data_IF_553176172070
#
_entry.id   IF_553176172070
#
_cell.length_a   1.000
_cell.length_b   1.000
_cell.length_c   1.000
_cell.angle_alpha   90.00
_cell.angle_beta   90.00
_cell.angle_gamma   90.00
#
_symmetry.space_group_name_H-M   'P 1'
#
loop_
_entity.id
_entity.type
_entity.pdbx_description
1 polymer ?
#
# COMPACT_ATOMS: atom_id res chain seq x y z
N UNK A 1 17.12 26.32 5.02
CA UNK A 1 17.54 25.02 5.06
C UNK A 1 16.58 23.73 4.29
N UNK A 2 17.05 23.56 2.78
CA UNK A 2 16.41 22.84 2.03
C UNK A 2 16.40 21.43 2.20
N UNK A 3 15.33 20.96 2.73
CA UNK A 3 15.09 19.64 3.09
C UNK A 3 15.11 18.89 1.40
N UNK A 4 15.56 18.47 0.88
CA UNK A 4 15.78 17.83 -0.22
C UNK A 4 14.57 16.38 0.42
N UNK A 5 13.41 16.45 0.17
CA UNK A 5 12.56 14.86 0.24
C UNK A 5 13.35 13.76 -1.11
N UNK A 6 14.33 13.04 -0.92
CA UNK A 6 15.02 12.01 -1.73
C UNK A 6 14.18 10.76 -1.72
N UNK A 7 13.37 10.54 -2.45
CA UNK A 7 12.99 9.58 -2.92
C UNK A 7 11.41 8.60 -2.43
N UNK A 8 11.60 9.10 -1.16
CA UNK A 8 9.34 8.18 -0.61
C UNK A 8 8.83 7.71 -1.95
N UNK A 9 8.47 8.36 -2.99
CA UNK A 9 7.28 8.31 -4.13
C UNK A 9 7.83 7.05 -5.04
N UNK A 10 9.14 6.82 -5.35
CA UNK A 10 9.40 5.80 -6.17
C UNK A 10 9.33 5.12 -5.74
N UNK A 11 9.87 4.67 -4.99
CA UNK A 11 9.79 3.40 -3.90
C UNK A 11 8.47 2.57 -3.94
N UNK A 12 7.33 3.29 -3.52
CA UNK A 12 6.15 3.35 -2.93
C UNK A 12 5.11 2.96 -4.31
N UNK A 13 5.64 3.80 -5.67
CA UNK A 13 5.22 3.49 -7.10
C UNK A 13 5.50 2.16 -7.59
N UNK A 14 6.83 1.61 -7.27
CA UNK A 14 7.26 0.50 -7.48
C UNK A 14 6.60 -1.01 -6.71
N UNK A 15 6.50 -0.95 -5.40
CA UNK A 15 5.48 -1.76 -4.81
C UNK A 15 3.95 -1.74 -5.01
N UNK A 16 3.57 -0.43 -5.06
CA UNK A 16 1.88 -0.58 -5.50
C UNK A 16 1.89 -0.98 -7.03
N UNK A 17 2.66 -0.78 -8.10
CA UNK A 17 2.97 -1.17 -9.47
C UNK A 17 2.60 -2.75 -9.23
N UNK A 18 4.07 -3.20 -8.37
CA UNK A 18 4.09 -4.50 -8.63
C UNK A 18 2.92 -5.38 -8.31
N UNK A 19 2.31 -4.81 -6.71
CA UNK A 19 1.14 -5.60 -6.15
C UNK A 19 -0.25 -5.51 -7.34
N UNK A 20 -0.44 -4.18 -7.82
CA UNK A 20 -1.69 -4.05 -8.99
C UNK A 20 -1.13 -5.17 -9.87
N UNK A 21 -0.01 -5.11 -10.62
CA UNK A 21 0.23 -6.05 -11.65
C UNK A 21 0.20 -7.72 -11.34
N UNK A 22 0.49 -8.02 -10.21
CA UNK A 22 0.65 -9.24 -9.76
C UNK A 22 -0.72 -9.89 -9.34
N UNK A 23 -1.89 -8.83 -8.82
CA UNK A 23 -3.19 -8.80 -8.99
C UNK A 23 -4.16 -9.02 -10.38
N UNK A 24 -3.45 -8.51 -11.18
CA UNK A 24 -4.19 -8.23 -12.24
C UNK A 24 -3.74 -9.80 -13.08
N UNK A 25 -2.52 -10.24 -13.03
CA UNK A 25 -1.84 -10.98 -13.84
C UNK A 25 -2.98 -12.19 -13.15
N UNK A 26 -3.11 -12.37 -11.48
CA UNK A 26 -3.90 -13.36 -10.70
C UNK A 26 -5.41 -13.55 -11.64
N UNK A 27 -5.99 -12.23 -12.15
CA UNK A 27 -7.68 -12.31 -12.78
C UNK A 27 -7.31 -12.77 -13.86
N UNK A 28 -6.12 -13.44 -14.42
CA UNK A 28 -6.42 -14.43 -15.93
C UNK A 28 -6.87 -15.83 -15.64
N UNK A 29 -7.68 -16.05 -16.63
CA UNK A 29 -7.94 -17.31 -16.80
C UNK A 29 -6.82 -18.43 -16.43
N UNK A 30 -6.41 -19.54 -15.63
CA UNK A 30 -5.72 -20.59 -15.55
C UNK A 30 -4.05 -19.91 -14.95
N UNK A 31 -4.15 -18.72 -14.76
CA UNK A 31 -3.31 -18.12 -13.45
C UNK A 31 -3.28 -18.38 -12.05
N UNK A 32 -2.36 -19.00 -11.78
CA UNK A 32 -2.35 -19.60 -9.80
C UNK A 32 -1.97 -18.18 -9.32
N UNK A 33 -3.33 -18.20 -7.72
CA UNK A 33 -3.16 -17.56 -6.98
C UNK A 33 -1.11 -17.40 -6.49
N UNK A 34 -0.76 -16.00 -6.46
CA UNK A 34 0.64 -15.83 -5.73
C UNK A 34 0.87 -16.84 -4.27
N UNK A 35 2.04 -17.49 -4.34
CA UNK A 35 2.06 -18.32 -3.38
C UNK A 35 1.87 -17.09 -1.73
N UNK A 36 1.86 -18.03 -0.68
CA UNK A 36 1.10 -17.90 1.10
C UNK A 36 2.22 -16.66 1.06
N UNK A 37 3.49 -16.66 0.53
CA UNK A 37 5.06 -15.90 1.39
C UNK A 37 4.65 -14.79 0.72
N UNK A 38 4.67 -14.72 -0.86
CA UNK A 38 4.62 -13.67 -1.21
C UNK A 38 3.58 -12.67 -1.31
N UNK A 39 2.23 -12.71 -0.65
CA UNK A 39 1.28 -12.18 0.10
C UNK A 39 2.00 -11.65 1.20
N UNK A 40 2.69 -12.61 2.16
CA UNK A 40 3.35 -11.71 3.29
C UNK A 40 4.06 -10.65 3.04
N UNK A 41 5.03 -11.13 2.22
CA UNK A 41 5.97 -9.85 1.51
C UNK A 41 4.74 -8.42 0.94
N UNK A 42 4.15 -8.76 0.23
CA UNK A 42 3.42 -7.74 -0.44
C UNK A 42 2.76 -6.82 0.89
N UNK A 43 2.07 -7.62 2.21
CA UNK A 43 1.48 -6.80 3.14
C UNK A 43 2.26 -6.09 3.83
N UNK A 44 3.55 -6.86 4.28
CA UNK A 44 4.63 -5.93 4.89
C UNK A 44 4.91 -4.80 4.37
N UNK A 45 5.71 -4.83 2.92
CA UNK A 45 5.98 -3.58 2.13
C UNK A 45 4.94 -2.90 1.89
N UNK A 46 3.48 -3.26 1.53
CA UNK A 46 2.23 -1.90 1.91
C UNK A 46 2.32 -1.29 3.29
N UNK A 47 2.37 -2.28 3.81
CA UNK A 47 2.05 -1.67 5.30
C UNK A 47 3.40 -0.16 5.38
N UNK A 48 4.30 -0.82 5.27
CA UNK A 48 5.82 0.44 5.37
C UNK A 48 5.41 1.55 4.29
N UNK A 49 4.67 1.32 3.48
CA UNK A 49 4.87 2.28 2.34
C UNK A 49 3.49 3.39 3.03
N UNK A 50 2.55 2.80 3.35
CA UNK A 50 1.33 3.32 3.57
C UNK A 50 1.94 4.26 5.32
N UNK A 51 2.60 3.71 5.85
CA UNK A 51 3.50 4.46 7.13
C UNK A 51 4.30 5.35 6.91
N UNK A 52 4.63 5.52 5.64
CA UNK A 52 5.74 6.35 5.26
C UNK A 52 5.20 7.60 4.65
N UNK A 53 3.62 7.11 3.80
CA UNK A 53 2.83 8.47 3.43
C UNK A 53 2.03 9.20 4.05
N UNK A 54 1.93 8.40 5.23
CA UNK A 54 0.17 9.24 6.41
C UNK A 54 0.91 10.44 7.04
N UNK A 55 2.21 11.10 7.02
CA UNK A 55 2.90 12.22 7.89
C UNK A 55 2.39 13.32 6.63
N UNK A 56 2.68 12.86 5.21
CA UNK A 56 2.40 13.77 4.61
C UNK A 56 1.06 14.33 3.84
N UNK A 57 0.11 14.18 4.61
CA UNK A 57 -1.66 13.78 3.94
C UNK A 57 -2.19 14.36 5.12
N UNK A 58 -3.02 15.46 4.97
CA UNK A 58 -3.80 16.20 6.26
C UNK A 58 -4.33 15.03 6.90
N UNK A 59 -4.43 15.48 8.61
CA UNK A 59 -5.05 14.51 9.17
C UNK A 59 -6.84 14.15 9.13
N UNK A 60 -7.24 15.22 8.72
CA UNK A 60 -8.82 15.60 8.37
C UNK A 60 -9.84 15.00 6.86
N UNK A 61 -8.19 14.57 6.23
CA UNK A 61 -8.56 13.78 4.94
C UNK A 61 -9.04 12.39 5.54
N UNK A 62 -10.07 12.16 4.68
CA UNK A 62 -10.68 10.86 4.52
C UNK A 62 -10.09 9.56 4.58
N UNK A 63 -8.75 9.51 3.73
CA UNK A 63 -7.79 8.91 3.32
C UNK A 63 -6.85 9.06 4.42
N UNK A 64 -7.02 9.73 5.03
CA UNK A 64 -5.84 9.28 6.16
C UNK A 64 -6.12 9.12 7.44
N UNK A 65 -7.50 8.47 7.38
CA UNK A 65 -8.51 7.83 8.78
C UNK A 65 -8.60 6.00 8.16
N UNK A 66 -8.84 5.79 6.96
CA UNK A 66 -8.80 4.84 6.24
C UNK A 66 -7.64 4.20 6.22
N UNK A 67 -6.25 4.80 5.59
CA UNK A 67 -4.99 4.33 6.06
C UNK A 67 -4.51 3.79 7.01
N UNK A 68 -4.84 4.82 7.74
CA UNK A 68 -4.23 4.30 9.40
C UNK A 68 -4.84 3.26 9.79
N UNK A 69 -6.12 3.40 9.46
CA UNK A 69 -6.87 2.08 10.20
C UNK A 69 -6.40 1.02 9.81
N UNK A 70 -5.75 0.75 8.70
CA UNK A 70 -5.57 -0.43 7.72
C UNK A 70 -3.50 -0.79 8.17
N UNK A 71 -3.12 -0.03 9.13
CA UNK A 71 -1.67 -0.01 9.70
C UNK A 71 -1.34 -0.17 10.91
N UNK A 72 -2.74 -0.04 11.93
CA UNK A 72 -2.76 -0.47 13.45
C UNK A 72 -2.34 -2.21 13.29
N UNK A 73 -2.00 -2.01 14.58
CA UNK A 73 -1.59 -3.53 15.07
C UNK A 73 -2.30 -4.45 15.16
N UNK A 74 -3.80 -4.48 15.35
CA UNK A 74 -4.77 -5.00 15.42
C UNK A 74 -5.41 -4.97 14.13
N UNK A 75 -5.20 -4.32 13.02
CA UNK A 75 -5.83 -4.43 11.82
C UNK A 75 -5.08 -5.65 10.93
N UNK A 76 -4.25 -5.78 11.31
CA UNK A 76 -2.74 -6.78 10.78
C UNK A 76 -3.34 -8.18 10.66
N UNK A 77 -3.00 -8.56 9.51
CA UNK A 77 -3.74 -10.03 9.48
C UNK A 77 -2.85 -10.68 10.51
N UNK A 78 -3.05 -11.68 11.65
CA UNK A 78 -2.34 -12.44 12.18
C UNK A 78 -1.38 -13.45 11.58
N UNK A 79 -0.39 -14.43 11.83
CA UNK A 79 0.09 -15.42 11.85
C UNK A 79 -0.33 -16.44 11.02
N UNK A 80 -1.43 -16.56 11.29
CA UNK A 80 -2.68 -17.59 11.11
C UNK A 80 -3.75 -17.08 10.01
N UNK A 81 -3.25 -16.23 9.56
CA UNK A 81 -3.88 -15.70 8.52
C UNK A 81 -3.88 -16.46 7.45
N UNK A 82 -5.17 -16.77 6.77
CA UNK A 82 -5.59 -17.55 5.36
C UNK A 82 -5.16 -16.88 4.27
N UNK A 83 -4.95 -17.56 3.12
CA UNK A 83 -4.49 -17.28 1.97
C UNK A 83 -5.64 -15.65 1.52
N UNK A 84 -6.46 -16.43 1.35
CA UNK A 84 -7.62 -14.98 1.21
C UNK A 84 -7.56 -13.69 2.04
N UNK A 85 -7.44 -13.80 3.01
CA UNK A 85 -7.39 -12.50 4.14
C UNK A 85 -6.07 -12.07 3.90
N UNK A 86 -4.57 -12.88 3.38
CA UNK A 86 -3.67 -11.79 3.20
C UNK A 86 -4.16 -11.21 1.77
N UNK A 87 -4.38 -11.65 0.98
CA UNK A 87 -5.30 -11.18 -0.36
C UNK A 87 -5.78 -10.03 -0.20
N UNK A 88 -6.79 -9.98 0.51
CA UNK A 88 -7.91 -8.97 0.45
C UNK A 88 -7.18 -7.95 1.14
N UNK A 89 -5.92 -8.34 1.90
CA UNK A 89 -5.41 -7.60 2.86
C UNK A 89 -4.58 -5.99 1.93
N UNK A 90 -3.97 -7.39 1.17
CA UNK A 90 -2.82 -6.59 0.21
C UNK A 90 -3.72 -5.96 -0.86
N UNK A 91 -4.73 -6.13 -1.20
CA UNK A 91 -5.70 -4.77 -1.98
C UNK A 91 -5.91 -3.55 -1.17
N UNK A 92 -6.53 -4.03 -0.29
CA UNK A 92 -7.12 -2.82 0.76
C UNK A 92 -5.67 -1.96 1.17
N UNK A 93 -4.34 -2.16 1.54
CA UNK A 93 -3.29 -2.00 1.57
C UNK A 93 -2.94 -0.83 0.12
N UNK A 94 -2.87 -1.53 -0.71
CA UNK A 94 -2.37 -0.80 -1.83
C UNK A 94 -3.26 0.20 -2.35
N UNK A 95 -4.84 0.17 -2.50
CA UNK A 95 -5.36 1.02 -2.86
C UNK A 95 -5.27 1.83 -1.75
N UNK A 96 -5.03 2.02 -0.45
CA UNK A 96 -4.64 3.06 0.16
C UNK A 96 -3.78 3.54 -0.07
N UNK A 97 -2.39 3.12 -0.19
CA UNK A 97 -0.81 3.56 -0.85
C UNK A 97 -1.44 4.42 -1.87
N UNK A 98 -2.20 3.81 -3.08
CA UNK A 98 -2.10 4.97 -3.97
C UNK A 98 -2.92 5.65 -3.55
N UNK A 99 -3.85 6.22 -3.13
CA UNK A 99 -5.00 6.79 -2.18
C UNK A 99 -3.70 8.30 -1.73
N UNK A 100 -3.38 7.72 -0.68
CA UNK A 100 -1.99 8.40 -0.23
C UNK A 100 -1.19 9.10 -1.01
N UNK A 101 -0.70 8.36 -1.78
CA UNK A 101 0.32 8.74 -2.98
C UNK A 101 -0.07 9.80 -3.81
N UNK A 102 -1.26 9.78 -4.29
CA UNK A 102 -2.09 10.86 -5.12
C UNK A 102 -2.47 12.42 -4.27
N UNK A 103 -2.56 11.88 -3.18
CA UNK A 103 -2.52 12.94 -2.38
C UNK A 103 -1.17 13.66 -2.59
N UNK A 104 -0.13 12.94 -1.94
CA UNK A 104 0.90 14.01 -1.68
C UNK A 104 1.53 14.22 -3.08
N UNK A 105 1.64 13.58 -4.24
CA UNK A 105 2.31 14.12 -5.57
C UNK A 105 1.04 14.73 -5.85
N UNK A 106 -0.37 15.57 -5.67
CA UNK A 106 -0.98 16.79 -5.74
C UNK A 106 -0.49 17.69 -5.15
N UNK A 107 -0.31 17.78 -4.12
CA UNK A 107 0.19 18.47 -3.01
C UNK A 107 1.91 18.89 -3.32
N UNK A 108 2.15 18.18 -3.81
CA UNK A 108 4.12 18.54 -4.68
C UNK A 108 4.17 18.51 -5.94
N UNK A 109 3.30 18.88 -6.97
CA UNK A 109 3.53 19.58 -8.10
C UNK A 109 3.72 20.60 -8.51
N UNK A 110 4.54 21.03 -9.64
CA UNK A 110 4.78 22.08 -9.90
C UNK A 110 3.88 23.13 -10.20
N UNK A 111 3.73 24.31 -10.86
CA UNK A 111 2.84 25.03 -11.23
C UNK A 111 2.89 25.44 -12.57
#
# INVERSE_FOLDING_TARGET
MTISYDAPPTNVRVNIASVERTIFETMRPGVAMPARATLVVHVAALTADVKALLPAVPRDHPAYERAQGLVLPRARPGEQANHYELWQYSLALARAAQELLDLVTRDTGPP
#
